data_IF_059477077380
#
_entry.id   IF_059477077380
#
_cell.length_a   1.000
_cell.length_b   1.000
_cell.length_c   1.000
_cell.angle_alpha   90.00
_cell.angle_beta   90.00
_cell.angle_gamma   90.00
#
_symmetry.space_group_name_H-M   'P 1'
#
loop_
_entity.id
_entity.type
_entity.pdbx_description
1 polymer ?
#
# COMPACT_ATOMS: atom_id res chain seq x y z
N UNK A 1 -20.57 -14.99 -5.80
CA UNK A 1 -19.28 -16.12 -5.28
C UNK A 1 -18.37 -15.50 -4.25
N UNK A 2 -18.35 -16.00 -2.72
CA UNK A 2 -17.43 -15.83 -2.25
C UNK A 2 -15.63 -15.90 -2.54
N UNK A 3 -14.72 -14.77 -2.38
CA UNK A 3 -13.75 -15.22 -2.76
C UNK A 3 -13.13 -16.17 -2.26
N UNK A 4 -12.35 -17.32 -2.78
CA UNK A 4 -11.47 -18.18 -2.25
C UNK A 4 -10.55 -17.75 -1.17
N UNK A 5 -9.61 -18.51 -0.30
CA UNK A 5 -9.07 -17.89 0.31
C UNK A 5 -7.47 -17.43 -0.38
N UNK A 6 -7.16 -18.30 -1.46
CA UNK A 6 -6.07 -17.92 -2.08
C UNK A 6 -5.92 -16.68 -2.87
N UNK A 7 -7.44 -16.46 -3.66
CA UNK A 7 -7.72 -15.20 -4.33
C UNK A 7 -7.28 -13.88 -3.58
N UNK A 8 -8.11 -14.08 -2.06
CA UNK A 8 -7.61 -13.07 -1.01
C UNK A 8 -6.20 -13.11 -0.57
N UNK A 9 -5.66 -14.24 -0.81
CA UNK A 9 -4.72 -13.82 -0.43
C UNK A 9 -3.37 -13.30 -1.67
N UNK A 10 -3.57 -13.35 -3.00
CA UNK A 10 -2.98 -13.09 -4.10
C UNK A 10 -3.47 -11.49 -4.32
N UNK A 11 -4.75 -10.75 -4.27
CA UNK A 11 -5.24 -9.57 -3.79
C UNK A 11 -4.61 -8.80 -3.10
N UNK A 12 -3.89 -9.55 -1.37
CA UNK A 12 -3.79 -8.89 -0.47
C UNK A 12 -1.77 -8.33 -0.83
N UNK A 13 -1.60 -9.78 -1.54
CA UNK A 13 0.07 -9.34 -2.48
C UNK A 13 0.13 -8.28 -3.12
N UNK A 14 -1.08 -8.62 -3.78
CA UNK A 14 -1.06 -7.01 -5.28
C UNK A 14 -1.11 -5.85 -4.82
N UNK A 15 -1.94 -5.44 -3.90
CA UNK A 15 -2.06 -4.35 -2.44
C UNK A 15 -0.71 -4.07 -1.89
N UNK A 16 0.15 -5.00 -1.77
CA UNK A 16 0.99 -4.86 -0.88
C UNK A 16 1.84 -4.33 -1.28
N UNK A 17 2.41 -4.73 -3.00
CA UNK A 17 2.91 -4.25 -4.16
C UNK A 17 3.17 -2.79 -4.13
N UNK A 18 1.59 -2.47 -4.28
CA UNK A 18 1.52 -1.32 -4.89
C UNK A 18 1.72 -0.39 -3.79
N UNK A 19 1.07 -0.39 -2.43
CA UNK A 19 1.58 -0.06 -1.39
C UNK A 19 3.15 0.59 -1.00
N UNK A 20 3.30 -0.78 -1.18
CA UNK A 20 5.44 -0.58 -0.70
C UNK A 20 6.19 0.32 -2.07
N UNK A 21 5.98 0.34 -3.16
CA UNK A 21 6.05 0.87 -4.45
C UNK A 21 5.28 2.93 -3.89
N UNK A 22 4.53 2.79 -3.84
CA UNK A 22 3.79 4.17 -3.53
C UNK A 22 4.94 4.72 -2.60
N UNK A 23 5.26 4.06 -1.16
CA UNK A 23 5.99 4.61 -0.65
C UNK A 23 7.32 4.78 -0.78
N UNK A 24 7.49 4.03 -1.57
CA UNK A 24 9.12 3.92 -2.44
C UNK A 24 9.55 5.02 -3.06
N UNK A 25 8.62 5.41 -3.69
CA UNK A 25 8.44 6.52 -4.71
C UNK A 25 8.39 7.80 -4.10
N UNK A 26 7.59 8.15 -2.92
CA UNK A 26 7.16 9.25 -2.24
C UNK A 26 8.23 9.31 -1.27
N UNK A 27 9.48 8.54 -0.64
CA UNK A 27 10.52 8.85 -0.32
C UNK A 27 11.95 9.36 -1.54
N UNK A 28 11.91 8.77 -2.81
CA UNK A 28 12.85 8.97 -3.50
C UNK A 28 12.06 10.34 -3.99
N UNK A 29 11.01 10.99 -4.42
CA UNK A 29 10.18 12.07 -4.61
C UNK A 29 10.87 13.38 -3.64
N UNK A 30 10.89 12.69 -2.39
CA UNK A 30 11.62 13.94 -1.23
C UNK A 30 12.92 13.75 -1.18
N UNK A 31 13.69 12.99 -1.24
CA UNK A 31 15.37 13.11 -1.76
C UNK A 31 15.51 13.39 -3.15
N UNK A 32 15.11 13.09 -4.26
CA UNK A 32 15.13 13.48 -5.01
C UNK A 32 14.54 15.39 -5.99
N UNK A 33 13.63 15.82 -5.31
CA UNK A 33 13.16 16.73 -5.52
C UNK A 33 13.35 17.52 -4.45
N UNK A 34 12.71 17.10 -3.44
CA UNK A 34 12.51 17.91 -2.11
C UNK A 34 11.44 17.40 -1.25
N UNK A 35 11.73 18.19 0.06
CA UNK A 35 10.57 17.47 1.23
C UNK A 35 9.62 17.73 0.85
N UNK A 36 8.89 18.95 0.54
CA UNK A 36 7.63 19.60 -0.04
C UNK A 36 6.72 18.37 -1.01
N UNK A 37 7.74 18.26 -1.73
CA UNK A 37 6.99 17.15 -3.03
C UNK A 37 6.92 15.44 -2.36
N UNK A 38 7.81 15.20 -1.13
CA UNK A 38 8.14 13.71 -0.84
C UNK A 38 6.41 13.90 0.06
N UNK A 39 6.37 14.92 0.87
CA UNK A 39 5.47 15.49 1.68
C UNK A 39 3.86 14.90 0.99
N UNK A 40 3.86 15.52 -0.23
CA UNK A 40 2.54 15.57 -1.15
C UNK A 40 2.18 13.99 -1.62
N UNK A 41 3.29 13.39 -2.18
CA UNK A 41 3.38 11.78 -2.75
C UNK A 41 2.99 11.10 -1.89
N UNK A 42 3.79 11.53 -0.32
CA UNK A 42 2.95 10.60 0.68
C UNK A 42 1.79 10.41 1.52
N UNK A 43 0.97 11.70 1.04
CA UNK A 43 -0.35 11.25 1.36
C UNK A 43 -1.30 10.16 0.57
N UNK A 44 -1.35 9.72 -0.97
CA UNK A 44 -1.79 8.66 -1.56
C UNK A 44 -0.53 7.69 -1.05
N UNK A 45 0.76 7.30 -0.77
CA UNK A 45 1.03 6.21 -0.17
C UNK A 45 0.54 5.82 0.90
N UNK A 46 0.54 6.48 1.49
CA UNK A 46 -0.22 6.23 3.26
C UNK A 46 -1.28 5.72 3.21
N UNK A 47 -2.64 6.41 2.46
CA UNK A 47 -3.69 6.00 2.10
C UNK A 47 -3.65 4.37 1.23
N UNK A 48 -3.25 4.14 0.27
CA UNK A 48 -2.95 2.73 -0.25
C UNK A 48 -2.45 1.97 0.69
N UNK A 49 -1.37 1.78 1.83
CA UNK A 49 -0.83 1.54 2.77
C UNK A 49 -2.24 1.07 3.81
N UNK A 50 -3.16 2.39 4.35
CA UNK A 50 -4.33 1.81 5.16
C UNK A 50 -5.46 1.08 4.60
N UNK A 51 -5.29 1.09 3.06
CA UNK A 51 -6.53 0.32 2.22
C UNK A 51 -5.58 -0.89 2.07
N UNK A 52 -4.99 -1.28 1.95
CA UNK A 52 -4.11 -2.51 2.14
C UNK A 52 -4.05 -3.10 3.52
N UNK A 53 -3.68 -2.74 4.61
CA UNK A 53 -3.74 -3.27 5.92
C UNK A 53 -5.50 -3.09 6.37
N UNK A 54 -6.20 -2.70 6.03
CA UNK A 54 -7.72 -3.23 6.27
C UNK A 54 -8.19 -3.63 5.67
N UNK A 55 -7.25 -3.97 4.11
CA UNK A 55 -7.66 -5.58 3.36
C UNK A 55 -7.61 -6.70 4.19
N UNK A 56 -6.31 -6.36 4.91
CA UNK A 56 -5.57 -7.94 5.63
C UNK A 56 -6.61 -8.05 6.86
N UNK A 57 -6.92 -7.29 7.78
CA UNK A 57 -8.15 -7.07 8.67
C UNK A 57 -9.12 -7.96 8.55
N UNK A 58 -9.83 -7.66 7.82
CA UNK A 58 -11.43 -7.91 7.31
C UNK A 58 -10.88 -9.09 6.78
N UNK A 59 -10.46 -9.39 6.43
CA UNK A 59 -10.00 -11.02 5.72
C UNK A 59 -8.85 -11.79 6.85
N UNK A 60 -9.23 -11.90 8.46
CA UNK A 60 -8.15 -12.24 8.95
C UNK A 60 -6.75 -12.55 8.55
N UNK A 61 -6.07 -11.74 7.59
CA UNK A 61 -4.59 -11.97 7.61
C UNK A 61 -3.58 -11.62 8.53
N UNK A 62 -3.14 -12.39 9.29
CA UNK A 62 -2.40 -12.01 10.06
C UNK A 62 -1.10 -10.61 9.62
N UNK A 63 -0.74 -9.62 10.42
CA UNK A 63 0.14 -8.80 10.15
C UNK A 63 1.48 -9.38 10.82
#
# INVERSE_FOLDING_TARGET
>A
MSKTRTEVLEESRKKGIVASAGAAGAVAAGVLIGPVTGGLAAIPAAYLAYKWWRHRAENGIKV
#
